data_IF_633088383800
#
_entry.id   IF_633088383800
#
_cell.length_a   1.000
_cell.length_b   1.000
_cell.length_c   1.000
_cell.angle_alpha   90.00
_cell.angle_beta   90.00
_cell.angle_gamma   90.00
#
_symmetry.space_group_name_H-M   'P 1'
#
loop_
_entity.id
_entity.type
_entity.pdbx_description
1 polymer ?
#
# COMPACT_ATOMS: atom_id res chain seq x y z
N UNK A 1 0.17 35.33 -5.76
CA UNK A 1 -0.30 33.85 -5.09
C UNK A 1 -0.14 32.83 -6.29
N UNK A 2 0.86 32.26 -5.65
CA UNK A 2 0.64 30.55 -6.25
C UNK A 2 0.49 29.46 -6.06
N UNK A 3 -0.34 29.28 -5.05
CA UNK A 3 -0.90 28.52 -4.06
C UNK A 3 -2.54 28.82 -3.65
N UNK A 4 -3.05 27.34 -3.88
CA UNK A 4 -4.70 27.44 -3.92
C UNK A 4 -5.16 27.93 -4.49
N UNK A 5 -4.81 28.48 -6.14
CA UNK A 5 -6.09 28.92 -6.71
C UNK A 5 -7.34 27.97 -7.30
N UNK A 6 -8.51 28.72 -7.20
CA UNK A 6 -9.69 27.83 -7.22
C UNK A 6 -9.83 27.19 -8.24
N UNK A 7 -10.82 26.22 -8.85
CA UNK A 7 -10.68 25.37 -9.97
C UNK A 7 -11.50 26.57 -10.70
N UNK A 8 -11.12 27.16 -11.56
CA UNK A 8 -11.31 27.54 -13.08
C UNK A 8 -12.68 27.54 -13.46
N UNK A 9 -12.73 26.08 -13.55
CA UNK A 9 -13.61 25.26 -14.19
C UNK A 9 -15.26 24.59 -13.48
N UNK A 10 -15.91 24.22 -14.35
CA UNK A 10 -17.31 23.29 -13.67
C UNK A 10 -16.61 22.47 -12.97
N UNK A 11 -17.16 21.99 -11.83
CA UNK A 11 -16.58 20.54 -11.50
C UNK A 11 -16.39 19.42 -11.95
N UNK A 12 -15.56 18.67 -12.18
CA UNK A 12 -15.63 17.33 -12.92
C UNK A 12 -16.52 16.35 -12.13
N UNK A 13 -17.29 15.64 -12.95
CA UNK A 13 -18.18 14.62 -12.77
C UNK A 13 -17.12 13.59 -12.10
N UNK A 14 -17.99 12.48 -10.91
CA UNK A 14 -17.04 11.67 -10.81
C UNK A 14 -16.58 10.65 -11.84
N UNK A 15 -15.40 9.77 -11.42
CA UNK A 15 -14.50 9.16 -12.25
C UNK A 15 -14.11 10.22 -13.82
N UNK A 16 -14.73 11.60 -14.01
CA UNK A 16 -14.33 12.30 -15.38
C UNK A 16 -12.78 11.86 -15.57
N UNK A 17 -12.39 12.41 -16.14
CA UNK A 17 -11.07 12.62 -16.71
C UNK A 17 -10.37 13.80 -18.12
N UNK A 18 -9.21 14.26 -17.60
CA UNK A 18 -9.06 15.43 -18.17
C UNK A 18 -7.35 15.24 -18.32
N UNK A 19 -6.92 16.59 -19.13
CA UNK A 19 -5.94 17.04 -19.21
C UNK A 19 -5.50 18.23 -18.33
N UNK A 20 -4.84 18.88 -18.10
CA UNK A 20 -4.23 20.22 -17.35
C UNK A 20 -3.03 20.84 -17.55
N UNK A 21 -3.08 21.58 -17.90
CA UNK A 21 -1.93 22.43 -18.44
C UNK A 21 -2.17 23.74 -17.65
N UNK A 22 -0.81 24.31 -17.11
CA UNK A 22 -0.56 25.96 -17.17
C UNK A 22 0.32 26.48 -17.54
N UNK A 23 0.03 28.16 -17.71
CA UNK A 23 1.05 28.68 -18.08
C UNK A 23 1.15 30.22 -17.14
N UNK A 24 1.94 30.79 -17.05
CA UNK A 24 2.68 31.97 -16.43
C UNK A 24 2.54 33.11 -17.25
N UNK A 25 1.92 34.18 -16.87
CA UNK A 25 1.97 35.40 -17.22
C UNK A 25 3.12 36.64 -16.57
N UNK A 26 3.90 36.82 -17.31
CA UNK A 26 5.28 37.96 -16.66
C UNK A 26 4.48 38.90 -16.20
N UNK A 27 5.50 39.83 -15.09
CA UNK A 27 5.13 41.45 -14.72
C UNK A 27 4.72 42.18 -16.05
N UNK A 28 5.72 41.60 -17.41
CA UNK A 28 5.63 42.22 -18.53
C UNK A 28 4.07 42.12 -19.51
N UNK A 29 3.55 41.29 -18.44
CA UNK A 29 2.20 40.66 -19.78
C UNK A 29 2.32 39.40 -20.59
N UNK A 30 3.97 39.19 -20.73
CA UNK A 30 4.09 38.02 -21.98
C UNK A 30 3.47 36.77 -20.89
N UNK A 31 3.09 35.71 -21.88
CA UNK A 31 2.62 34.77 -21.64
C UNK A 31 3.73 33.37 -21.51
N UNK A 32 4.22 32.76 -20.72
CA UNK A 32 5.28 31.44 -21.21
C UNK A 32 4.48 30.67 -21.97
N UNK A 33 5.18 29.75 -22.65
CA UNK A 33 4.53 28.44 -23.10
C UNK A 33 3.28 27.63 -22.13
N UNK A 34 3.15 26.87 -22.40
CA UNK A 34 2.21 25.69 -21.87
C UNK A 34 3.29 25.00 -21.01
N UNK A 35 2.95 24.54 -20.02
CA UNK A 35 3.28 23.10 -19.51
C UNK A 35 3.24 22.11 -19.76
N UNK A 36 4.18 20.80 -20.13
CA UNK A 36 3.05 19.69 -20.39
C UNK A 36 2.14 19.08 -19.90
N UNK A 37 0.79 18.15 -20.49
CA UNK A 37 0.15 18.11 -19.95
C UNK A 37 0.19 17.63 -18.85
N UNK A 38 -0.69 17.42 -17.67
CA UNK A 38 -0.57 16.56 -16.59
C UNK A 38 -2.14 15.56 -16.71
N UNK A 39 -2.05 14.22 -16.71
CA UNK A 39 -2.90 13.92 -16.71
C UNK A 39 -4.10 14.14 -15.23
N UNK A 40 -5.29 14.62 -15.49
CA UNK A 40 -6.25 14.57 -13.62
C UNK A 40 -7.58 13.68 -14.43
N UNK A 41 -7.73 13.00 -12.97
CA UNK A 41 -9.10 12.29 -13.44
C UNK A 41 -9.51 12.52 -11.49
N UNK A 42 -11.08 12.80 -11.64
CA UNK A 42 -11.64 12.82 -10.69
C UNK A 42 -12.09 11.44 -10.02
N UNK A 43 -12.00 11.51 -8.72
CA UNK A 43 -12.63 10.29 -7.72
C UNK A 43 -13.64 10.20 -8.06
N UNK A 44 -14.44 8.93 -7.10
CA UNK A 44 -15.67 8.88 -6.72
C UNK A 44 -16.24 9.84 -5.66
N UNK A 45 -17.57 10.40 -5.85
CA UNK A 45 -17.82 11.15 -5.68
C UNK A 45 -19.34 10.96 -4.66
N UNK A 46 -19.73 10.56 -3.41
CA UNK A 46 -21.12 10.55 -2.68
C UNK A 46 -21.30 9.03 -2.27
N UNK A 47 -22.42 9.01 -1.64
CA UNK A 47 -23.10 7.95 -1.16
C UNK A 47 -23.53 6.76 -2.23
N UNK A 48 -23.45 5.80 -2.70
CA UNK A 48 -23.41 4.75 -3.08
C UNK A 48 -22.54 4.25 -4.40
N UNK A 49 -21.54 4.95 -4.09
CA UNK A 49 -20.70 4.66 -5.27
C UNK A 49 -19.50 3.82 -4.82
N UNK A 50 -19.35 3.57 -3.49
CA UNK A 50 -18.54 2.52 -2.93
C UNK A 50 -19.48 1.48 -1.93
N UNK A 51 -18.78 0.59 -2.60
CA UNK A 51 -20.02 -0.96 -2.33
C UNK A 51 -19.24 -1.82 -2.41
N UNK A 52 -17.97 -1.73 -1.57
CA UNK A 52 -17.25 -3.03 -1.21
C UNK A 52 -17.09 -3.63 0.36
N UNK A 53 -16.92 -4.99 1.04
CA UNK A 53 -17.19 -4.83 1.60
C UNK A 53 -15.46 -4.56 2.55
N UNK A 54 -15.74 -4.64 3.88
CA UNK A 54 -14.27 -4.51 4.28
C UNK A 54 -13.60 -5.62 4.92
N UNK A 55 -13.15 -6.44 4.49
CA UNK A 55 -12.51 -7.79 4.83
C UNK A 55 -11.19 -7.65 5.67
N UNK A 56 -11.11 -8.60 6.03
CA UNK A 56 -9.76 -9.03 6.47
C UNK A 56 -9.62 -10.93 6.92
N UNK A 57 -8.43 -10.67 7.94
CA UNK A 57 -8.50 -12.27 8.56
C UNK A 57 -9.53 -12.79 9.26
N UNK A 58 -9.91 -14.08 9.45
CA UNK A 58 -11.07 -14.45 10.10
C UNK A 58 -10.95 -15.08 11.51
N UNK A 59 -9.39 -14.65 12.18
CA UNK A 59 -9.15 -15.66 12.87
C UNK A 59 -8.52 -14.31 14.09
N UNK A 60 -9.03 -13.98 15.09
CA UNK A 60 -9.04 -13.25 16.09
C UNK A 60 -7.60 -13.25 16.90
N UNK A 61 -6.93 -14.15 16.65
CA UNK A 61 -5.22 -14.35 17.17
C UNK A 61 -4.72 -14.15 16.32
N UNK A 62 -4.77 -13.73 14.87
CA UNK A 62 -4.20 -12.84 14.21
C UNK A 62 -4.13 -11.44 14.11
N UNK A 63 -4.75 -10.49 15.65
CA UNK A 63 -4.50 -9.55 16.12
C UNK A 63 -3.14 -8.84 15.57
N UNK A 64 -3.48 -7.16 15.35
CA UNK A 64 -1.90 -6.83 14.96
C UNK A 64 -0.80 -7.29 13.46
N UNK A 65 -1.19 -9.01 13.68
CA UNK A 65 -0.49 -9.57 12.31
C UNK A 65 -0.65 -8.96 10.71
N UNK A 66 0.32 -8.97 10.11
CA UNK A 66 0.22 -8.99 8.71
C UNK A 66 -0.66 -10.25 7.90
N UNK A 67 -1.32 -10.08 6.37
CA UNK A 67 -1.88 -10.83 6.20
C UNK A 67 -1.75 -10.08 4.51
N UNK A 68 -2.56 -11.75 3.89
CA UNK A 68 -2.41 -11.40 2.35
C UNK A 68 -3.47 -11.97 2.17
N UNK A 69 -4.46 -10.98 1.62
CA UNK A 69 -5.88 -11.12 0.83
C UNK A 69 -5.19 -11.28 -1.12
N UNK A 70 -6.50 -12.25 -1.26
CA UNK A 70 -6.34 -12.28 -2.68
C UNK A 70 -7.49 -12.86 -3.91
N UNK A 71 -7.46 -12.48 -4.87
CA UNK A 71 -9.20 -12.59 -5.63
C UNK A 71 -8.94 -13.22 -7.08
N UNK A 72 -9.21 -14.30 -7.39
CA UNK A 72 -8.87 -14.63 -9.34
C UNK A 72 -10.26 -13.98 -10.02
N UNK A 73 -10.09 -13.51 -11.17
CA UNK A 73 -11.16 -12.91 -11.81
C UNK A 73 -10.90 -12.99 -13.09
N UNK A 74 -11.48 -13.12 -13.98
CA UNK A 74 -11.54 -13.16 -15.77
C UNK A 74 -12.16 -11.96 -15.98
N UNK A 75 -10.94 -11.64 -17.26
CA UNK A 75 -11.20 -10.60 -18.00
C UNK A 75 -10.81 -10.46 -19.14
N UNK A 76 -11.69 -10.52 -20.18
CA UNK A 76 -11.19 -10.54 -21.73
C UNK A 76 -12.21 -8.71 -22.26
N UNK A 77 -11.20 -8.44 -22.93
CA UNK A 77 -11.20 -6.91 -24.17
C UNK A 77 -11.49 -5.50 -22.92
N UNK A 78 -10.60 -5.97 -22.07
CA UNK A 78 -10.53 -4.59 -20.95
C UNK A 78 -10.43 -3.42 -22.07
N UNK A 79 -10.02 -2.27 -22.11
CA UNK A 79 -9.59 -0.86 -22.65
C UNK A 79 -9.21 -0.22 -21.42
N UNK A 80 -9.78 -0.32 -20.48
CA UNK A 80 -9.46 0.24 -18.69
C UNK A 80 -9.80 -0.59 -18.09
N UNK A 81 -8.35 0.09 -16.79
CA UNK A 81 -8.72 -0.54 -15.62
C UNK A 81 -8.81 0.24 -14.25
N UNK A 82 -9.46 0.38 -13.35
CA UNK A 82 -9.47 1.93 -11.94
C UNK A 82 -9.68 0.79 -11.46
N UNK A 83 -8.72 0.78 -10.18
CA UNK A 83 -8.53 -0.42 -8.81
C UNK A 83 -8.55 1.42 -7.76
N UNK A 84 -9.68 1.53 -6.58
CA UNK A 84 -9.89 1.93 -5.80
C UNK A 84 -9.56 1.20 -4.42
N UNK A 85 -8.72 1.62 -3.48
CA UNK A 85 -8.35 0.98 -2.19
C UNK A 85 -8.23 1.61 -1.32
N UNK A 86 -8.68 1.07 -0.50
CA UNK A 86 -8.35 1.84 1.30
C UNK A 86 -8.01 0.73 2.18
N UNK A 87 -7.72 1.21 3.51
CA UNK A 87 -7.73 0.36 4.74
C UNK A 87 -7.61 0.91 6.22
N UNK A 88 -8.40 -0.01 6.87
CA UNK A 88 -7.83 0.71 8.46
C UNK A 88 -6.47 -0.48 8.71
N UNK A 89 -5.54 0.31 8.43
CA UNK A 89 -3.80 -0.19 8.57
C UNK A 89 -3.20 0.49 7.43
N UNK A 90 -2.42 -0.03 6.80
CA UNK A 90 -1.40 -0.14 5.31
C UNK A 90 -1.60 -1.28 4.70
N UNK A 91 -1.62 -1.04 3.07
CA UNK A 91 -1.67 -1.90 2.35
C UNK A 91 -0.86 -1.74 1.12
N UNK A 92 -0.45 -2.75 0.63
CA UNK A 92 0.51 -3.10 -0.98
C UNK A 92 -0.50 -3.64 -1.70
N UNK A 93 -0.66 -3.19 -2.97
CA UNK A 93 -1.85 -4.03 -3.94
C UNK A 93 -0.84 -4.33 -4.96
N UNK A 94 -1.07 -5.73 -5.36
CA UNK A 94 -0.40 -6.41 -6.69
C UNK A 94 -1.27 -6.99 -7.94
N UNK A 95 -1.54 -6.54 -8.88
CA UNK A 95 -2.09 -7.09 -9.80
C UNK A 95 -0.91 -8.08 -10.85
N UNK A 96 -1.51 -9.48 -11.07
CA UNK A 96 -1.17 -10.75 -11.70
C UNK A 96 0.87 -10.68 -11.05
N UNK A 97 0.86 -10.63 -9.63
CA UNK A 97 2.64 -10.45 -9.24
C UNK A 97 2.61 -9.45 -9.53
N UNK A 98 2.43 -8.37 -10.09
CA UNK A 98 3.13 -6.81 -10.27
C UNK A 98 2.99 -5.61 -9.29
N UNK A 99 3.68 -4.96 -8.35
CA UNK A 99 2.75 -3.90 -7.43
C UNK A 99 1.92 -2.94 -8.67
N UNK A 100 0.77 -2.27 -8.05
CA UNK A 100 0.11 -1.55 -8.73
C UNK A 100 0.68 0.10 -8.52
N UNK A 101 1.33 0.62 -7.96
CA UNK A 101 2.14 1.73 -8.01
C UNK A 101 3.10 1.68 -7.07
N UNK A 102 4.12 2.70 -7.33
CA UNK A 102 5.18 2.70 -6.15
C UNK A 102 5.30 3.32 -4.52
N UNK A 103 3.14 3.43 -4.47
CA UNK A 103 3.20 4.08 -3.25
C UNK A 103 3.67 3.20 -2.08
N UNK A 104 3.80 4.00 -0.72
CA UNK A 104 3.92 3.10 0.12
C UNK A 104 3.42 3.92 1.39
N UNK A 105 3.52 3.11 2.71
CA UNK A 105 2.39 3.42 3.73
C UNK A 105 0.74 3.59 3.12
N UNK A 106 0.21 3.21 2.04
CA UNK A 106 -0.22 3.62 1.79
C UNK A 106 -2.25 3.08 3.22
N UNK A 107 -3.05 3.66 2.96
CA UNK A 107 -3.66 4.72 2.25
C UNK A 107 -3.07 6.03 3.47
N UNK A 108 -2.38 6.08 4.11
CA UNK A 108 -1.91 6.90 5.24
C UNK A 108 -2.51 6.65 6.90
N UNK A 109 -2.20 7.95 7.79
CA UNK A 109 -2.86 8.15 8.73
C UNK A 109 -4.09 9.05 8.66
N UNK A 110 -5.50 8.34 9.28
CA UNK A 110 -6.41 9.54 9.61
C UNK A 110 -6.69 9.09 10.94
N UNK A 111 -7.66 9.56 11.40
CA UNK A 111 -9.13 9.23 12.57
C UNK A 111 -9.66 8.42 11.96
N UNK A 112 -9.25 7.09 11.68
CA UNK A 112 -10.15 5.87 11.07
C UNK A 112 -11.53 5.69 11.10
N UNK A 113 -11.86 6.30 12.09
CA UNK A 113 -13.12 6.41 12.66
C UNK A 113 -14.24 7.16 12.25
N UNK A 114 -13.64 8.12 11.69
CA UNK A 114 -14.44 8.92 11.32
C UNK A 114 -14.31 9.09 9.66
N UNK A 115 -12.74 8.97 8.76
CA UNK A 115 -12.39 9.14 7.46
C UNK A 115 -11.48 8.42 7.53
N UNK A 116 -11.57 7.81 6.38
CA UNK A 116 -10.55 7.15 5.88
C UNK A 116 -10.34 7.98 4.12
N UNK A 117 -9.26 7.22 3.70
CA UNK A 117 -8.75 7.73 2.22
C UNK A 117 -8.78 6.46 1.45
N UNK A 118 -9.22 6.73 0.04
CA UNK A 118 -8.99 5.46 -1.01
C UNK A 118 -8.55 6.29 -1.93
N UNK A 119 -7.29 5.54 -2.21
CA UNK A 119 -6.32 5.58 -3.48
C UNK A 119 -7.19 5.50 -4.75
N UNK A 120 -6.46 6.63 -6.01
CA UNK A 120 -7.25 5.44 -6.94
C UNK A 120 -5.80 5.65 -8.04
N UNK A 121 -5.68 4.13 -8.75
CA UNK A 121 -4.67 4.16 -9.13
C UNK A 121 -5.22 3.41 -10.65
N UNK A 122 -4.96 3.74 -11.70
CA UNK A 122 -4.81 3.08 -13.36
C UNK A 122 -4.02 2.00 -13.16
N UNK A 123 -4.59 1.01 -13.51
CA UNK A 123 -3.98 -0.62 -13.41
C UNK A 123 -4.29 -1.59 -14.82
N UNK A 124 -4.68 -0.40 -15.66
CA UNK A 124 -4.75 -1.12 -17.37
C UNK A 124 -3.86 -1.48 -18.48
N UNK A 125 -2.67 -1.50 -17.72
CA UNK A 125 -1.15 -1.66 -18.21
C UNK A 125 -1.11 -3.57 -17.84
N UNK A 126 -2.08 -3.87 -16.40
CA UNK A 126 -1.00 -5.25 -15.77
C UNK A 126 -2.37 -6.24 -16.02
N UNK A 127 -3.32 -5.22 -16.10
CA UNK A 127 -4.61 -6.69 -16.99
C UNK A 127 -4.09 -7.20 -17.63
N UNK A 128 -4.57 -8.74 -17.74
CA UNK A 128 -4.11 -9.70 -18.85
C UNK A 128 -5.65 -10.34 -18.99
N UNK A 129 -5.52 -10.74 -20.71
CA UNK A 129 -6.77 -11.28 -21.19
C UNK A 129 -6.81 -12.85 -20.26
N UNK A 130 -8.00 -13.27 -20.29
CA UNK A 130 -7.79 -14.69 -19.61
C UNK A 130 -8.09 -14.00 -17.93
N UNK A 131 -7.53 -14.86 -16.87
CA UNK A 131 -7.14 -15.13 -15.65
C UNK A 131 -6.24 -14.23 -14.96
N UNK A 132 -6.78 -12.97 -14.08
CA UNK A 132 -6.21 -12.32 -13.44
C UNK A 132 -6.27 -12.73 -11.83
N UNK A 133 -5.10 -12.03 -11.16
CA UNK A 133 -4.98 -12.24 -9.58
C UNK A 133 -4.72 -10.64 -8.94
N UNK A 134 -5.83 -10.27 -8.31
CA UNK A 134 -5.53 -9.14 -7.14
C UNK A 134 -5.33 -9.60 -6.02
N UNK A 135 -4.12 -9.18 -5.26
CA UNK A 135 -3.71 -9.35 -4.21
C UNK A 135 -3.34 -8.82 -3.68
N UNK A 136 -3.43 -8.49 -2.25
CA UNK A 136 -3.05 -7.22 -1.19
C UNK A 136 -2.49 -7.65 0.37
N UNK A 137 -1.20 -7.39 0.40
CA UNK A 137 -0.61 -7.40 1.77
C UNK A 137 -1.02 -6.17 2.54
N UNK A 138 -1.25 -6.61 3.35
CA UNK A 138 -1.88 -5.67 4.30
C UNK A 138 -1.16 -5.83 6.00
N UNK A 139 -1.02 -4.82 6.57
CA UNK A 139 -0.68 -5.05 8.19
C UNK A 139 -1.33 -3.83 8.93
N UNK A 140 -1.28 -3.65 9.87
CA UNK A 140 -1.88 -2.71 10.67
C UNK A 140 -1.34 -0.94 11.07
N UNK A 141 0.11 -1.30 10.94
CA UNK A 141 0.70 0.07 11.76
C UNK A 141 -0.15 0.92 12.48
N UNK A 142 -0.86 2.09 12.17
CA UNK A 142 -1.10 3.38 12.67
C UNK A 142 -2.21 2.83 13.29
N UNK A 143 -3.06 1.74 12.73
CA UNK A 143 -4.37 1.42 12.90
C UNK A 143 -4.80 0.20 14.28
N UNK A 144 -3.27 -0.20 14.29
CA UNK A 144 -3.19 -1.57 15.26
C UNK A 144 -1.80 -1.22 16.43
N UNK A 145 -1.31 -0.09 16.18
CA UNK A 145 -0.17 0.70 16.99
C UNK A 145 -0.35 0.72 18.29
N UNK A 146 -0.22 0.72 19.31
CA UNK A 146 -0.20 1.38 20.89
C UNK A 146 0.01 2.88 21.04
N UNK A 147 -0.42 4.00 20.92
CA UNK A 147 -0.38 5.04 21.29
C UNK A 147 0.22 4.84 23.05
N UNK A 148 0.91 6.04 23.69
CA UNK A 148 1.04 6.34 24.66
C UNK A 148 2.23 5.88 25.35
N UNK A 149 2.29 6.13 26.59
CA UNK A 149 3.52 5.94 27.31
C UNK A 149 3.79 4.77 28.32
N UNK A 150 4.76 4.08 28.34
CA UNK A 150 4.68 2.91 29.11
C UNK A 150 3.38 1.79 29.36
N UNK A 151 2.92 1.53 30.91
CA UNK A 151 1.74 0.78 31.04
C UNK A 151 0.35 1.46 30.27
N UNK A 152 0.31 2.68 29.85
CA UNK A 152 -1.16 3.34 29.07
C UNK A 152 -1.24 3.53 27.59
N UNK A 153 -0.35 2.72 26.89
CA UNK A 153 -0.40 2.25 25.60
C UNK A 153 -1.05 1.73 25.24
N UNK A 154 -2.00 2.10 24.36
CA UNK A 154 -3.18 1.14 23.59
C UNK A 154 -3.64 1.71 22.44
N UNK A 155 -4.22 0.20 21.24
CA UNK A 155 -4.27 0.72 20.33
C UNK A 155 -5.90 1.40 20.75
N UNK A 156 -5.76 3.00 19.21
CA UNK A 156 -6.52 3.57 19.73
C UNK A 156 -8.04 2.99 18.62
N UNK A 157 -7.74 2.64 17.70
CA UNK A 157 -8.36 2.29 16.19
C UNK A 157 -8.89 0.60 16.52
N UNK A 158 -8.69 -0.10 17.06
CA UNK A 158 -8.74 -1.91 17.35
C UNK A 158 -7.57 -2.28 17.17
N UNK A 159 -7.95 -3.55 17.07
CA UNK A 159 -6.59 -5.28 17.07
C UNK A 159 -6.22 -5.26 15.25
N UNK A 160 -7.37 -5.22 14.79
CA UNK A 160 -7.42 -6.42 13.21
C UNK A 160 -7.22 -5.03 12.20
N UNK A 161 -6.15 -5.15 11.60
CA UNK A 161 -6.37 -4.58 10.12
C UNK A 161 -7.20 -4.80 8.88
N UNK A 162 -8.13 -4.01 8.64
CA UNK A 162 -9.33 -4.31 7.57
C UNK A 162 -9.08 -3.60 6.18
N UNK A 163 -8.93 -4.02 4.53
CA UNK A 163 -9.84 -2.99 3.89
C UNK A 163 -10.33 -3.24 3.38
N UNK A 164 -10.80 -2.67 2.10
CA UNK A 164 -11.80 -2.33 1.62
C UNK A 164 -11.64 -2.32 -0.36
N UNK A 165 -11.72 -3.03 -1.18
CA UNK A 165 -10.83 -2.41 -2.66
C UNK A 165 -12.36 -2.67 -4.14
N UNK A 166 -12.43 -1.34 -4.71
CA UNK A 166 -13.13 -1.96 -6.02
C UNK A 166 -12.23 -1.76 -7.05
N UNK A 167 -12.49 -2.50 -7.51
CA UNK A 167 -11.66 -2.75 -9.19
C UNK A 167 -12.95 -2.35 -10.56
N UNK A 168 -12.81 -2.01 -11.09
CA UNK A 168 -13.58 -0.87 -12.38
C UNK A 168 -12.80 -1.52 -13.83
N UNK A 169 -13.49 -2.42 -14.78
CA UNK A 169 -13.34 -2.94 -15.78
C UNK A 169 -14.27 -2.33 -16.55
N UNK A 170 -13.85 -1.82 -17.06
CA UNK A 170 -14.39 -0.68 -18.91
C UNK A 170 -14.34 -1.33 -19.93
N UNK A 171 -15.18 -1.99 -20.81
CA UNK A 171 -14.87 -2.45 -22.12
C UNK A 171 -15.24 -1.17 -23.23
N UNK A 172 -14.86 -1.82 -24.44
CA UNK A 172 -14.85 -1.05 -25.56
C UNK A 172 -16.23 -0.44 -25.87
N UNK A 173 -17.40 -1.48 -25.89
CA UNK A 173 -18.40 -1.41 -25.95
C UNK A 173 -19.59 -0.48 -24.66
N UNK A 174 -18.58 0.18 -24.30
CA UNK A 174 -19.26 1.17 -22.95
C UNK A 174 -19.72 0.44 -21.67
N UNK A 175 -20.29 -0.85 -21.78
CA UNK A 175 -19.92 -1.36 -20.14
C UNK A 175 -18.84 -1.36 -19.52
N UNK A 176 -19.36 -1.98 -18.38
CA UNK A 176 -18.38 -2.05 -17.27
C UNK A 176 -18.51 -3.32 -16.24
N UNK A 177 -17.54 -3.72 -15.73
CA UNK A 177 -17.62 -4.81 -14.40
C UNK A 177 -16.85 -4.40 -13.55
N UNK A 178 -17.40 -4.33 -11.72
CA UNK A 178 -16.90 -4.61 -11.13
C UNK A 178 -16.44 -5.79 -10.27
N UNK A 179 -15.54 -5.88 -9.58
CA UNK A 179 -14.35 -6.73 -9.04
C UNK A 179 -14.18 -5.60 -8.13
N UNK A 180 -14.80 -6.73 -6.52
CA UNK A 180 -15.17 -6.03 -5.12
C UNK A 180 -14.49 -6.77 -3.92
N UNK A 181 -14.18 -6.45 -3.25
CA UNK A 181 -13.50 -6.78 -1.58
C UNK A 181 -14.89 -8.10 -1.35
N UNK A 182 -14.71 -8.84 -1.13
CA UNK A 182 -16.22 -9.43 -0.36
C UNK A 182 -16.28 -11.28 0.41
N UNK A 183 -16.34 -11.73 0.63
CA UNK A 183 -16.37 -13.35 0.84
C UNK A 183 -15.80 -14.09 0.40
N UNK A 184 -15.99 -13.98 -0.76
CA UNK A 184 -15.16 -15.01 -2.10
C UNK A 184 -13.59 -14.95 -1.87
N UNK A 185 -12.93 -13.50 -1.17
CA UNK A 185 -11.72 -13.37 -1.38
C UNK A 185 -11.02 -14.33 -0.65
N UNK A 186 -9.96 -15.10 -0.83
CA UNK A 186 -8.64 -15.87 0.29
C UNK A 186 -8.02 -14.79 1.06
N UNK A 187 -7.21 -15.37 2.09
CA UNK A 187 -6.46 -14.90 3.06
C UNK A 187 -5.72 -15.73 4.28
N UNK A 188 -4.83 -15.45 4.24
CA UNK A 188 -3.78 -16.11 4.72
C UNK A 188 -2.39 -15.22 5.15
N UNK A 189 -1.81 -15.85 6.74
CA UNK A 189 -0.39 -15.64 6.85
C UNK A 189 0.66 -15.76 5.93
N UNK A 190 1.49 -15.17 5.67
CA UNK A 190 2.70 -15.00 4.77
C UNK A 190 4.32 -14.62 5.94
N UNK A 191 5.09 -14.52 4.89
CA UNK A 191 6.23 -14.61 5.16
C UNK A 191 6.43 -13.71 6.17
N UNK A 192 5.96 -12.30 6.06
CA UNK A 192 5.92 -11.24 6.86
C UNK A 192 5.36 -11.37 8.31
N UNK A 193 5.61 -12.01 9.26
CA UNK A 193 4.99 -12.47 10.81
C UNK A 193 4.59 -11.13 11.33
N UNK A 194 5.44 -10.30 11.57
CA UNK A 194 4.66 -8.86 12.44
C UNK A 194 5.45 -7.64 11.50
N UNK A 195 4.71 -6.90 11.55
CA UNK A 195 4.98 -5.53 11.37
C UNK A 195 4.62 -4.23 12.23
N UNK A 196 5.28 -3.79 12.71
CA UNK A 196 4.92 -2.42 13.17
C UNK A 196 5.58 -1.34 13.51
N UNK A 197 5.13 0.10 13.80
CA UNK A 197 6.15 1.72 13.29
C UNK A 197 6.72 1.29 14.15
N UNK A 198 6.96 1.09 15.78
CA UNK A 198 7.68 1.46 16.48
C UNK A 198 8.19 0.26 16.85
N UNK A 199 7.93 -1.04 16.47
CA UNK A 199 8.53 -2.39 17.03
C UNK A 199 9.37 -3.13 15.52
N UNK A 200 9.59 -2.53 14.59
CA UNK A 200 9.69 -3.32 13.18
C UNK A 200 9.03 -4.39 12.77
N UNK A 201 9.90 -5.24 12.15
CA UNK A 201 9.29 -6.30 11.26
C UNK A 201 9.89 -7.65 11.69
N UNK A 202 9.49 -8.97 11.63
CA UNK A 202 9.96 -10.16 11.61
C UNK A 202 9.33 -10.78 10.34
N UNK A 203 10.34 -10.93 9.45
CA UNK A 203 10.16 -11.37 7.97
C UNK A 203 10.81 -13.27 8.17
N UNK A 204 10.19 -14.30 7.95
CA UNK A 204 10.41 -15.67 7.78
C UNK A 204 10.57 -16.21 6.38
N UNK A 205 11.51 -16.13 5.60
CA UNK A 205 11.52 -16.44 4.44
C UNK A 205 10.96 -18.20 4.10
N UNK A 206 10.73 -18.72 4.49
CA UNK A 206 10.46 -20.21 5.14
C UNK A 206 8.65 -20.27 4.45
N UNK A 207 7.91 -19.13 5.07
CA UNK A 207 6.88 -19.34 4.81
C UNK A 207 6.65 -18.34 3.81
N UNK A 208 7.27 -17.93 2.72
CA UNK A 208 6.74 -17.46 1.14
C UNK A 208 5.44 -18.16 0.82
N UNK A 209 4.67 -17.66 0.51
CA UNK A 209 3.07 -18.16 -0.20
C UNK A 209 3.80 -18.61 -1.72
N UNK A 210 4.42 -19.73 -1.72
CA UNK A 210 4.64 -20.25 -3.33
C UNK A 210 4.01 -21.87 -3.58
N UNK A 211 3.09 -22.22 -4.20
CA UNK A 211 2.12 -23.48 -3.98
C UNK A 211 3.25 -24.62 -4.39
N UNK A 212 3.00 -25.60 -4.45
CA UNK A 212 3.39 -26.88 -4.83
C UNK A 212 4.32 -26.86 -6.64
N UNK A 213 3.49 -26.23 -7.04
CA UNK A 213 3.98 -25.88 -8.40
C UNK A 213 4.79 -24.48 -8.87
N UNK A 214 4.79 -24.03 -7.78
CA UNK A 214 5.94 -22.85 -8.05
C UNK A 214 5.47 -21.09 -8.22
N UNK A 215 4.36 -21.70 -8.06
CA UNK A 215 2.93 -20.56 -8.10
C UNK A 215 3.53 -19.45 -7.26
N UNK A 216 3.48 -18.34 -7.25
CA UNK A 216 3.43 -17.43 -6.05
C UNK A 216 2.05 -16.79 -5.99
N UNK A 217 1.41 -16.81 -4.84
CA UNK A 217 0.29 -16.25 -4.26
C UNK A 217 -0.12 -14.79 -5.10
N UNK A 218 0.13 -14.52 -4.97
CA UNK A 218 0.38 -12.85 -6.27
C UNK A 218 -0.51 -12.96 -7.73
N UNK A 219 -0.19 -14.25 -8.36
CA UNK A 219 0.01 -14.97 -9.29
C UNK A 219 -1.38 -15.44 -9.59
N UNK A 220 -2.04 -15.34 -11.33
CA UNK A 220 -3.46 -16.56 -11.60
C UNK A 220 -2.92 -17.97 -11.37
N UNK A 221 -3.40 -18.82 -10.88
CA UNK A 221 -3.30 -20.24 -11.11
C UNK A 221 -2.86 -20.76 -9.40
N UNK A 222 -2.89 -20.09 -8.28
CA UNK A 222 -2.30 -20.24 -7.83
C UNK A 222 -3.20 -20.88 -6.46
N UNK A 223 -2.71 -22.23 -5.73
CA UNK A 223 -3.64 -23.30 -5.31
C UNK A 223 -4.03 -22.65 -4.15
N UNK A 224 -5.27 -22.05 -3.43
CA UNK A 224 -4.98 -21.17 -2.75
C UNK A 224 -6.70 -21.64 -1.90
N UNK A 225 -6.58 -23.30 -2.37
CA UNK A 225 -8.30 -24.30 -1.44
C UNK A 225 -7.92 -24.49 -0.20
N UNK A 226 -6.40 -24.34 0.30
CA UNK A 226 -6.28 -24.14 2.09
C UNK A 226 -6.28 -22.89 3.04
N UNK A 227 -6.31 -21.80 2.16
CA UNK A 227 -6.68 -20.40 2.96
C UNK A 227 -8.13 -20.38 3.00
N UNK A 228 -8.35 -19.19 4.20
CA UNK A 228 -9.21 -18.81 4.95
C UNK A 228 -10.05 -18.48 3.77
N UNK A 229 -11.05 -18.18 4.06
CA UNK A 229 -12.28 -17.04 3.33
C UNK A 229 -12.26 -15.90 4.39
N UNK A 230 -12.11 -14.72 3.57
CA UNK A 230 -12.20 -13.15 4.41
C UNK A 230 -12.92 -13.45 5.16
N UNK A 231 -13.36 -12.30 5.93
CA UNK A 231 -14.04 -12.35 6.75
C UNK A 231 -14.74 -10.69 6.51
N UNK A 232 -15.99 -10.80 6.52
CA UNK A 232 -16.57 -9.16 6.83
C UNK A 232 -16.38 -8.32 7.67
N UNK A 233 -15.99 -7.28 8.08
CA UNK A 233 -16.23 -6.47 9.06
C UNK A 233 -17.61 -5.26 9.01
N UNK A 234 -17.73 -4.77 10.07
CA UNK A 234 -18.69 -3.88 10.05
C UNK A 234 -18.23 -2.55 8.93
N UNK A 235 -19.13 -2.15 8.46
CA UNK A 235 -18.90 -1.06 7.28
C UNK A 235 -18.40 0.35 8.27
N UNK A 236 -16.80 0.90 7.81
CA UNK A 236 -16.03 2.04 8.14
C UNK A 236 -17.09 3.04 7.11
N UNK A 237 -16.66 4.33 7.73
CA UNK A 237 -16.85 5.54 6.66
C UNK A 237 -16.43 5.33 5.57
N UNK A 238 -17.72 5.75 4.33
CA UNK A 238 -17.18 5.98 3.07
C UNK A 238 -15.96 6.75 2.72
N UNK A 239 -15.13 5.55 2.00
CA UNK A 239 -13.60 6.72 2.22
C UNK A 239 -13.72 7.57 1.14
N UNK A 240 -12.85 8.51 1.08
CA UNK A 240 -12.75 10.19 0.60
C UNK A 240 -11.44 9.85 -0.56
N UNK A 241 -11.73 10.54 -1.59
CA UNK A 241 -10.62 10.47 -2.57
C UNK A 241 -9.53 11.01 -2.06
N UNK A 242 -8.29 10.62 -2.14
CA UNK A 242 -6.60 11.08 -1.86
C UNK A 242 -6.85 12.49 -2.34
N UNK A 243 -6.51 13.77 -1.98
CA UNK A 243 -6.05 14.98 -2.01
C UNK A 243 -4.82 15.49 -1.98
N UNK A 244 -4.31 14.30 -1.27
CA UNK A 244 -2.81 15.15 -0.76
C UNK A 244 -1.59 14.23 -1.73
N UNK A 245 -0.57 14.51 -2.05
CA UNK A 245 0.04 13.78 -2.41
C UNK A 245 0.56 12.03 -1.88
N UNK A 246 0.72 10.77 -2.64
CA UNK A 246 0.86 10.17 -1.89
C UNK A 246 2.54 10.35 -1.30
N UNK A 247 3.13 9.25 -0.40
CA UNK A 247 4.17 8.74 0.26
C UNK A 247 4.59 7.71 -1.30
N UNK A 248 5.74 8.18 -1.79
CA UNK A 248 6.47 7.43 -2.44
C UNK A 248 8.08 6.72 -2.39
N UNK A 249 8.59 5.85 -3.32
CA UNK A 249 10.08 5.68 -3.74
C UNK A 249 10.64 6.82 -4.13
N UNK A 250 11.63 7.32 -3.68
CA UNK A 250 12.31 8.50 -4.94
C UNK A 250 13.48 8.07 -5.11
N UNK A 251 14.43 7.48 -4.40
CA UNK A 251 15.10 6.96 -4.94
C UNK A 251 15.88 5.59 -3.81
N UNK A 252 16.94 4.99 -4.08
CA UNK A 252 17.76 4.51 -3.78
C UNK A 252 18.93 4.62 -3.46
N UNK A 253 19.67 4.57 -1.97
CA UNK A 253 20.74 4.74 -2.02
C UNK A 253 21.49 3.69 -1.15
N UNK A 254 22.66 3.80 -1.58
CA UNK A 254 23.80 2.27 -1.36
C UNK A 254 24.67 3.02 -0.19
N UNK A 255 24.97 2.33 0.60
CA UNK A 255 26.05 2.31 1.74
C UNK A 255 27.23 3.04 1.32
N UNK A 256 27.24 4.73 1.91
CA UNK A 256 28.95 4.99 1.00
C UNK A 256 29.87 4.19 2.42
N UNK A 257 29.72 3.61 3.71
CA UNK A 257 30.45 3.30 4.19
C UNK A 257 30.48 2.18 5.10
N UNK A 258 31.28 0.83 5.13
CA UNK A 258 30.79 -0.13 6.06
C UNK A 258 31.80 -0.10 7.18
N UNK A 259 31.85 -0.69 8.64
CA UNK A 259 32.63 -1.40 9.62
C UNK A 259 32.40 -2.18 10.27
N UNK A 260 32.76 -3.01 10.60
CA UNK A 260 32.82 -4.18 11.68
C UNK A 260 33.56 -3.66 12.93
N UNK A 261 32.40 -3.69 14.10
CA UNK A 261 32.64 -3.28 15.34
C UNK A 261 33.36 -4.63 15.95
N UNK A 262 34.24 -4.30 17.18
CA UNK A 262 34.72 -5.16 17.77
C UNK A 262 33.92 -6.81 18.71
N UNK A 263 32.92 -6.41 18.16
CA UNK A 263 31.39 -7.39 19.24
C UNK A 263 30.98 -8.18 17.32
N UNK A 264 31.28 -7.69 15.85
CA UNK A 264 31.49 -8.33 14.81
C UNK A 264 30.14 -8.13 14.27
N UNK A 265 29.45 -7.07 14.73
CA UNK A 265 28.28 -6.12 13.71
C UNK A 265 28.97 -5.68 12.77
N UNK A 266 28.07 -5.37 11.66
CA UNK A 266 28.29 -4.51 10.75
C UNK A 266 27.46 -3.42 10.64
N UNK A 267 28.01 -1.94 10.47
CA UNK A 267 27.49 -0.71 10.88
C UNK A 267 27.86 -0.31 9.00
N UNK A 268 26.27 -0.44 8.84
CA UNK A 268 26.39 0.62 6.86
C UNK A 268 26.33 2.01 7.44
N UNK A 269 26.93 2.48 6.80
CA UNK A 269 26.93 4.65 7.06
C UNK A 269 26.50 4.59 5.27
N UNK A 270 25.16 5.51 5.37
CA UNK A 270 24.26 5.76 4.20
C UNK A 270 24.84 7.94 4.30
N UNK A 271 25.51 7.86 4.78
CA UNK A 271 26.31 9.27 4.39
C UNK A 271 25.40 10.26 5.02
N UNK A 272 24.01 10.23 5.17
CA UNK A 272 23.37 11.31 5.08
C UNK A 272 22.08 10.39 6.21
N UNK A 273 21.58 11.53 7.36
CA UNK A 273 19.93 11.24 8.02
C UNK A 273 18.86 11.05 6.63
N UNK A 274 17.94 10.12 6.71
CA UNK A 274 17.13 9.51 5.96
C UNK A 274 15.72 8.83 5.92
N UNK A 275 14.79 9.11 5.68
CA UNK A 275 13.59 8.08 6.08
C UNK A 275 13.51 7.44 4.48
N UNK A 276 13.78 5.80 5.19
CA UNK A 276 13.58 4.88 4.38
C UNK A 276 13.28 3.26 4.56
N UNK A 277 13.51 2.37 3.68
CA UNK A 277 13.36 1.25 4.19
C UNK A 277 14.45 0.38 3.56
N UNK A 278 15.18 -0.81 3.98
CA UNK A 278 16.13 -1.00 3.49
C UNK A 278 16.00 -2.28 2.36
N UNK A 279 16.26 -2.27 1.59
CA UNK A 279 16.49 -3.92 0.87
C UNK A 279 17.90 -4.59 0.39
N UNK A 280 17.84 -5.56 0.93
CA UNK A 280 18.76 -6.59 1.45
C UNK A 280 18.79 -7.78 0.32
N UNK A 281 19.98 -8.43 -0.17
CA UNK A 281 19.70 -9.20 -0.83
C UNK A 281 20.97 -10.52 0.09
N UNK A 282 20.40 -11.53 0.35
CA UNK A 282 20.92 -12.33 1.39
C UNK A 282 20.82 -14.07 0.96
N UNK A 283 21.93 -14.29 1.30
CA UNK A 283 22.18 -15.98 0.75
C UNK A 283 22.63 -16.81 2.00
N UNK A 284 22.32 -17.63 2.60
CA UNK A 284 22.77 -18.40 3.53
C UNK A 284 22.31 -19.74 4.05
N UNK A 285 22.56 -20.58 4.98
CA UNK A 285 21.61 -21.79 5.29
C UNK A 285 20.52 -21.22 5.41
N UNK A 286 19.45 -22.40 5.83
CA UNK A 286 18.07 -22.27 5.97
C UNK A 286 18.05 -22.23 7.58
N UNK A 287 17.38 -21.15 8.65
CA UNK A 287 17.40 -20.83 9.39
C UNK A 287 18.27 -20.22 9.92
N UNK A 288 19.46 -19.19 9.24
CA UNK A 288 20.18 -18.42 9.54
C UNK A 288 19.30 -17.05 10.13
N UNK A 289 19.73 -16.18 10.92
CA UNK A 289 18.88 -15.25 11.65
C UNK A 289 19.62 -14.01 11.01
N UNK A 290 18.76 -12.94 10.27
CA UNK A 290 19.75 -11.41 10.56
C UNK A 290 18.78 -10.68 10.49
N UNK A 291 19.49 -10.33 11.98
CA UNK A 291 19.17 -8.42 12.77
C UNK A 291 19.57 -7.37 12.10
N UNK A 292 18.53 -6.33 11.83
CA UNK A 292 18.98 -5.39 11.68
C UNK A 292 17.59 -4.18 12.81
N UNK A 293 19.01 -3.02 12.47
CA UNK A 293 18.82 -2.09 13.72
C UNK A 293 19.04 -0.58 12.96
N UNK A 294 18.13 0.21 13.31
CA UNK A 294 18.38 1.74 12.68
C UNK A 294 19.49 2.51 13.88
N UNK A 295 19.77 3.58 14.10
CA UNK A 295 19.77 4.75 14.17
C UNK A 295 20.41 5.88 13.07
N UNK A 296 19.83 7.18 14.09
CA UNK A 296 20.63 8.26 12.71
C UNK A 296 22.02 8.46 13.40
N UNK A 297 22.17 8.33 14.76
CA UNK A 297 23.84 8.69 15.32
C UNK A 297 24.73 7.51 15.79
N UNK A 298 25.87 7.66 16.16
CA UNK A 298 26.34 6.74 16.42
C UNK A 298 27.26 7.46 18.13
N UNK A 299 27.13 6.34 19.09
CA UNK A 299 27.51 7.07 20.42
C UNK A 299 28.87 5.79 20.85
N UNK A 300 30.01 6.44 20.92
CA UNK A 300 31.23 5.69 21.29
C UNK A 300 31.42 4.13 19.99
N UNK A 301 30.86 4.57 18.84
CA UNK A 301 31.16 3.82 17.81
C UNK A 301 30.25 2.72 17.52
N UNK A 302 28.91 2.40 18.38
CA UNK A 302 28.19 1.55 18.24
C UNK A 302 26.96 2.42 18.06
N UNK A 303 25.53 2.16 17.06
CA UNK A 303 24.26 2.53 16.94
C UNK A 303 23.52 3.04 18.57
N UNK A 304 23.26 4.02 18.68
CA UNK A 304 22.49 4.82 19.71
C UNK A 304 20.78 4.82 19.04
N UNK A 305 20.35 3.19 20.04
CA UNK A 305 19.41 2.67 20.37
C UNK A 305 18.28 2.61 21.31
N UNK A 306 19.19 4.04 21.75
CA UNK A 306 18.26 4.85 23.13
C UNK A 306 16.71 5.48 22.98
N UNK A 307 16.61 5.93 21.89
CA UNK A 307 15.33 6.32 21.86
C UNK A 307 14.42 5.77 20.60
N UNK A 308 14.66 4.09 20.73
CA UNK A 308 14.18 3.27 19.71
C UNK A 308 13.54 2.11 21.00
#
# INVERSE_FOLDING_TARGET
>A
QQLRLGWPFEPLAPRARGELRVRVIGLDGVASAWSEPVPIAAGFFGEGEWDADWIGHPNPEHEAQPVVLRHEFDANGVVRATLYATAVGVYQAALNGTDVDDHVLKPGWTPFAERTIADMTDVTSLIREGSNCLSVRMAGAWATEHFGFRQNAQPRYGTQPRMAAQLLLEFADGSSQWIRTGHEWRTASGALKFSGLYKGERYDARADLIDASGVRYAEPGYDDSRWDAARAFPAEPVPEPRISPPVRRIEEISPASAQVTDAGATILDFGQNLVGRLRMRVSGPAGTTITLRHAEVLEDGQLATRPL
#
